data_IF_507500255235
#
_entry.id   IF_507500255235
#
_cell.length_a   1.000
_cell.length_b   1.000
_cell.length_c   1.000
_cell.angle_alpha   90.00
_cell.angle_beta   90.00
_cell.angle_gamma   90.00
#
_symmetry.space_group_name_H-M   'P 1'
#
loop_
_entity.id
_entity.type
_entity.pdbx_description
1 polymer ?
#
# COMPACT_ATOMS: atom_id res chain seq x y z
N UNK A 1 10.82 -6.92 0.49
CA UNK A 1 10.59 -6.45 2.04
C UNK A 1 11.47 -5.32 2.73
N UNK A 2 10.22 -4.20 2.43
CA UNK A 2 10.68 -2.92 2.50
C UNK A 2 11.38 -2.18 3.69
N UNK A 3 11.84 -3.20 4.56
CA UNK A 3 11.93 -2.45 6.43
C UNK A 3 13.43 -3.65 6.94
N UNK A 4 14.50 -4.20 5.64
CA UNK A 4 15.68 -4.18 6.03
C UNK A 4 16.54 -3.18 6.24
N UNK A 5 16.31 -1.94 6.13
CA UNK A 5 17.16 -0.89 6.87
C UNK A 5 17.93 -0.74 7.77
N UNK A 6 19.16 -1.30 7.32
CA UNK A 6 19.94 -1.52 8.61
C UNK A 6 21.13 -0.28 8.25
N UNK A 7 21.61 0.29 9.25
CA UNK A 7 22.81 1.37 9.45
C UNK A 7 23.63 1.45 8.30
N UNK A 8 23.75 0.59 7.88
CA UNK A 8 24.53 0.48 6.58
C UNK A 8 23.49 0.96 5.08
N UNK A 9 22.59 0.33 5.23
CA UNK A 9 21.63 1.27 3.69
C UNK A 9 21.09 2.72 4.27
N UNK A 10 21.10 3.24 5.54
CA UNK A 10 21.04 4.34 5.81
C UNK A 10 22.27 5.21 5.39
N UNK A 11 23.38 4.68 5.77
CA UNK A 11 24.44 5.07 5.34
C UNK A 11 24.63 5.66 3.92
N UNK A 12 24.49 4.86 3.10
CA UNK A 12 24.71 4.38 1.79
C UNK A 12 23.58 5.72 0.71
N UNK A 13 22.59 5.28 1.48
CA UNK A 13 21.83 6.69 0.98
C UNK A 13 21.96 8.24 1.42
N UNK A 14 22.89 8.54 2.63
CA UNK A 14 23.25 9.57 3.26
C UNK A 14 24.48 9.98 2.11
N UNK A 15 25.40 9.30 1.92
CA UNK A 15 26.39 9.49 1.02
C UNK A 15 25.69 9.59 -0.25
N UNK A 16 24.81 8.79 -1.02
CA UNK A 16 24.09 9.41 -2.35
C UNK A 16 23.70 10.49 -2.19
N UNK A 17 22.89 10.95 -1.18
CA UNK A 17 22.31 12.32 -0.72
C UNK A 17 23.19 13.11 -0.55
N UNK A 18 24.49 12.98 0.09
CA UNK A 18 25.45 14.05 -0.02
C UNK A 18 25.84 14.37 -1.52
N UNK A 19 26.24 13.26 -2.28
CA UNK A 19 26.86 13.51 -3.38
C UNK A 19 25.89 14.16 -4.51
N UNK A 20 24.55 13.87 -4.55
CA UNK A 20 23.20 14.31 -5.35
C UNK A 20 22.78 15.79 -5.16
N UNK A 21 22.73 16.30 -3.51
CA UNK A 21 21.99 17.19 -2.66
C UNK A 21 23.44 18.20 -2.39
N UNK A 22 24.19 17.59 -2.48
CA UNK A 22 25.46 18.03 -1.83
C UNK A 22 25.91 18.08 -0.31
N UNK A 23 27.09 18.24 0.42
CA UNK A 23 27.00 18.16 1.50
C UNK A 23 26.74 19.42 2.44
N UNK A 24 26.45 20.27 1.84
CA UNK A 24 26.07 21.93 2.69
C UNK A 24 23.78 22.04 2.68
N UNK A 25 23.64 20.92 1.81
CA UNK A 25 22.33 21.24 1.02
C UNK A 25 21.37 19.63 2.08
N UNK A 26 21.86 18.82 2.26
CA UNK A 26 21.43 17.51 3.37
C UNK A 26 21.17 18.38 4.55
N UNK A 27 22.25 18.99 5.24
CA UNK A 27 21.68 19.21 7.06
C UNK A 27 20.55 20.65 6.76
N UNK A 28 20.62 21.21 5.62
CA UNK A 28 19.70 22.43 5.59
C UNK A 28 18.04 21.60 5.65
N UNK A 29 18.44 20.34 4.57
CA UNK A 29 17.04 20.21 4.15
C UNK A 29 16.35 19.21 5.40
N UNK A 30 17.10 18.48 6.30
CA UNK A 30 16.73 17.76 7.37
C UNK A 30 16.52 18.43 8.96
N UNK A 31 16.93 20.10 8.85
CA UNK A 31 16.84 21.25 9.72
C UNK A 31 15.17 21.75 9.23
N UNK A 32 14.71 22.34 7.68
CA UNK A 32 14.03 22.41 7.38
C UNK A 32 12.66 21.47 8.02
N UNK A 33 12.99 20.06 7.85
CA UNK A 33 11.70 19.17 8.20
C UNK A 33 11.86 19.11 9.09
N UNK A 34 12.94 19.21 9.69
CA UNK A 34 12.58 19.07 11.38
C UNK A 34 12.25 20.23 12.46
N UNK A 35 11.76 21.29 11.62
CA UNK A 35 11.10 22.74 12.22
C UNK A 35 10.07 22.53 11.95
N UNK A 36 9.52 21.74 10.87
CA UNK A 36 7.77 21.70 10.18
C UNK A 36 7.89 20.61 11.49
N UNK A 37 8.53 19.48 11.11
CA UNK A 37 8.09 18.22 12.65
C UNK A 37 7.95 18.70 13.85
N UNK A 38 8.88 19.85 14.15
CA UNK A 38 8.93 20.19 15.42
C UNK A 38 8.09 20.74 16.01
N UNK A 39 7.27 21.68 15.25
CA UNK A 39 6.02 22.53 15.13
C UNK A 39 4.91 21.76 15.24
N UNK A 40 4.43 20.44 14.23
CA UNK A 40 3.73 19.62 14.26
C UNK A 40 3.75 19.29 15.61
N UNK A 41 4.55 18.24 16.16
CA UNK A 41 4.46 18.08 17.46
C UNK A 41 4.56 18.73 18.53
N UNK A 42 4.78 19.89 18.36
CA UNK A 42 4.43 20.79 19.66
C UNK A 42 2.78 21.42 19.80
N UNK A 43 2.13 21.58 18.51
CA UNK A 43 0.54 21.50 18.40
C UNK A 43 0.09 19.98 18.53
N UNK A 44 0.70 18.78 18.42
CA UNK A 44 -0.12 18.00 19.01
C UNK A 44 0.15 17.54 20.30
N UNK A 45 1.13 18.19 20.99
CA UNK A 45 1.76 18.06 22.35
C UNK A 45 0.79 18.89 23.28
N UNK A 46 0.07 19.83 22.50
CA UNK A 46 -0.73 20.96 23.44
C UNK A 46 -2.33 20.44 23.14
N UNK A 47 -2.77 19.93 22.30
CA UNK A 47 -3.73 19.24 21.86
C UNK A 47 -4.08 17.98 22.97
N UNK A 48 -2.73 17.21 23.02
CA UNK A 48 -3.05 16.40 23.97
C UNK A 48 -3.12 16.63 25.28
N UNK A 49 -2.29 17.76 25.69
CA UNK A 49 -2.59 18.73 27.29
C UNK A 49 -3.98 19.05 27.24
N UNK A 50 -4.55 19.74 26.65
CA UNK A 50 -5.78 20.37 26.47
C UNK A 50 -7.00 19.07 27.03
N UNK A 51 -6.88 18.04 26.12
CA UNK A 51 -7.50 16.48 26.02
C UNK A 51 -7.14 16.41 27.67
N UNK A 52 -6.15 16.24 27.76
CA UNK A 52 -5.59 15.70 29.65
C UNK A 52 -6.11 16.83 30.54
N UNK A 53 -6.64 17.88 30.44
CA UNK A 53 -7.00 18.67 31.11
C UNK A 53 -8.38 18.62 31.29
N UNK A 54 -9.40 18.64 30.55
CA UNK A 54 -10.62 18.67 30.52
C UNK A 54 -11.39 17.14 29.68
N UNK A 55 -11.13 15.65 29.54
CA UNK A 55 -10.60 14.77 29.73
C UNK A 55 -9.79 13.75 30.85
N UNK A 56 -10.69 13.22 31.67
CA UNK A 56 -10.13 12.40 32.34
C UNK A 56 -9.24 11.10 31.97
N UNK A 57 -8.06 11.07 30.99
CA UNK A 57 -7.53 9.97 30.46
C UNK A 57 -7.55 8.91 31.64
N UNK A 58 -7.86 9.48 32.68
CA UNK A 58 -7.75 8.22 33.49
C UNK A 58 -9.04 7.05 33.07
N UNK A 59 -10.15 8.01 33.02
CA UNK A 59 -11.28 6.82 32.53
C UNK A 59 -11.64 6.12 31.15
N UNK A 60 -11.17 7.06 30.11
CA UNK A 60 -10.83 6.48 28.64
C UNK A 60 -9.88 5.56 28.88
N UNK A 61 -8.91 5.74 29.66
CA UNK A 61 -7.62 4.02 29.61
C UNK A 61 -8.01 3.20 30.63
N UNK A 62 -8.97 3.69 31.97
CA UNK A 62 -10.01 2.37 32.08
C UNK A 62 -10.76 1.58 31.20
N UNK A 63 -11.86 2.43 30.67
CA UNK A 63 -12.49 1.98 29.61
C UNK A 63 -11.91 1.10 28.36
N UNK A 64 -10.97 1.45 27.76
CA UNK A 64 -9.41 0.67 27.14
C UNK A 64 -8.89 -0.49 27.97
N UNK A 65 -8.09 -0.17 28.70
CA UNK A 65 -8.04 -1.53 29.52
C UNK A 65 -8.67 -2.22 30.28
N UNK A 66 -10.76 -2.29 30.77
CA UNK A 66 -10.88 -3.25 30.76
C UNK A 66 -11.87 -3.59 29.63
N UNK A 67 -11.81 -2.71 28.93
CA UNK A 67 -12.17 -3.76 27.56
C UNK A 67 -11.48 -4.86 27.16
N UNK A 68 -9.93 -4.13 27.01
CA UNK A 68 -8.88 -5.45 26.92
C UNK A 68 -8.83 -6.77 28.08
N UNK A 69 -9.32 -6.25 29.40
CA UNK A 69 -9.69 -7.40 30.15
C UNK A 69 -10.38 -8.50 30.02
N UNK A 70 -11.21 -7.87 29.19
CA UNK A 70 -12.32 -8.18 28.85
C UNK A 70 -12.71 -9.64 27.75
N UNK A 71 -12.02 -8.49 26.77
CA UNK A 71 -11.93 -9.16 25.68
C UNK A 71 -10.61 -10.37 25.63
N UNK A 72 -9.22 -10.07 26.49
CA UNK A 72 -8.53 -11.46 27.39
C UNK A 72 -9.11 -12.39 27.85
N UNK A 73 -10.41 -12.02 28.72
CA UNK A 73 -11.21 -12.99 29.14
C UNK A 73 -12.07 -14.07 28.49
N UNK A 74 -12.42 -13.06 27.60
CA UNK A 74 -13.45 -14.00 26.55
C UNK A 74 -12.62 -14.84 25.35
N UNK A 75 -10.98 -14.18 25.06
CA UNK A 75 -10.82 -14.80 24.46
C UNK A 75 -10.13 -16.35 25.01
N UNK A 76 -9.79 -16.15 26.02
CA UNK A 76 -9.57 -16.97 27.11
C UNK A 76 -10.27 -17.78 27.49
N UNK A 77 -12.02 -17.77 27.63
CA UNK A 77 -12.65 -18.46 27.80
C UNK A 77 -13.04 -19.34 26.34
N UNK A 78 -13.14 -18.52 25.28
CA UNK A 78 -13.47 -19.54 23.79
C UNK A 78 -12.75 -20.17 23.64
N UNK A 79 -11.09 -19.95 23.94
CA UNK A 79 -10.08 -21.07 23.75
C UNK A 79 -10.21 -22.15 25.30
N UNK A 80 -10.94 -22.07 26.28
CA UNK A 80 -11.25 -23.08 27.32
C UNK A 80 -11.99 -24.31 27.03
N UNK A 81 -13.52 -23.49 26.32
CA UNK A 81 -14.61 -24.06 25.94
C UNK A 81 -14.83 -24.90 24.85
N UNK A 82 -14.04 -24.07 23.86
CA UNK A 82 -13.47 -24.91 22.71
C UNK A 82 -12.64 -26.22 22.54
N UNK A 83 -13.31 -27.07 22.43
CA UNK A 83 -12.54 -28.76 23.08
C UNK A 83 -12.17 -28.40 21.21
N UNK A 84 -10.79 -28.89 21.06
CA UNK A 84 -9.79 -29.37 19.75
C UNK A 84 -10.39 -30.02 18.51
N UNK A 85 -11.61 -30.32 19.05
CA UNK A 85 -12.63 -31.79 18.57
C UNK A 85 -13.94 -30.10 17.85
N UNK A 86 -14.48 -29.16 18.27
CA UNK A 86 -14.94 -28.47 17.73
C UNK A 86 -14.28 -27.49 16.90
N UNK A 87 -13.21 -27.18 17.05
CA UNK A 87 -12.41 -26.24 15.99
C UNK A 87 -12.05 -26.69 14.66
N UNK A 88 -11.76 -28.19 15.02
CA UNK A 88 -11.48 -29.03 13.90
C UNK A 88 -12.94 -29.19 12.76
N UNK A 89 -13.87 -29.37 13.52
CA UNK A 89 -15.06 -29.46 13.23
C UNK A 89 -15.22 -27.99 12.08
N UNK A 90 -15.40 -26.80 13.04
CA UNK A 90 -15.58 -25.85 12.49
C UNK A 90 -14.63 -25.51 11.19
N UNK A 91 -13.11 -25.75 11.28
CA UNK A 91 -12.13 -25.33 10.38
C UNK A 91 -12.42 -26.88 8.92
N UNK A 92 -13.02 -27.71 9.32
CA UNK A 92 -12.98 -28.86 8.25
C UNK A 92 -14.45 -28.30 7.37
N UNK A 93 -15.79 -27.89 8.47
CA UNK A 93 -16.83 -27.46 7.70
C UNK A 93 -16.48 -26.06 6.95
N UNK A 94 -15.79 -25.17 7.04
CA UNK A 94 -15.52 -24.13 6.15
C UNK A 94 -14.59 -24.34 5.10
N UNK A 95 -13.53 -24.92 5.30
CA UNK A 95 -12.92 -25.93 4.11
C UNK A 95 -13.90 -26.71 2.97
N UNK A 96 -14.81 -27.01 3.61
CA UNK A 96 -15.79 -27.94 2.54
C UNK A 96 -16.71 -26.60 1.65
N UNK A 97 -16.95 -25.75 2.63
CA UNK A 97 -17.91 -24.52 2.09
C UNK A 97 -16.89 -23.98 1.23
N UNK A 98 -15.28 -23.67 1.54
CA UNK A 98 -14.45 -23.27 0.58
C UNK A 98 -14.04 -24.02 -0.80
N UNK A 99 -14.22 -25.48 -0.75
CA UNK A 99 -14.08 -26.22 -1.62
C UNK A 99 -14.97 -26.44 -2.95
N UNK A 100 -16.25 -26.38 -2.14
CA UNK A 100 -17.65 -26.07 -2.78
C UNK A 100 -17.18 -24.85 -3.71
N UNK A 101 -17.53 -23.74 -3.01
CA UNK A 101 -17.19 -22.31 -3.89
C UNK A 101 -16.27 -22.40 -5.07
N UNK A 102 -15.19 -22.85 -4.47
CA UNK A 102 -14.02 -23.34 -5.48
C UNK A 102 -14.62 -24.20 -6.86
N UNK A 103 -15.36 -25.09 -6.62
CA UNK A 103 -15.94 -26.13 -7.46
C UNK A 103 -17.04 -25.52 -8.52
N UNK A 104 -17.59 -24.53 -7.72
CA UNK A 104 -18.98 -23.64 -8.57
C UNK A 104 -17.70 -22.78 -9.65
N UNK A 105 -16.90 -22.32 -9.76
CA UNK A 105 -15.87 -21.73 -9.83
C UNK A 105 -15.06 -22.46 -11.26
N UNK A 106 -14.81 -23.61 -10.88
CA UNK A 106 -14.19 -24.17 -11.75
C UNK A 106 -15.22 -25.19 -13.34
N UNK A 107 -16.59 -24.73 -12.57
CA UNK A 107 -17.31 -25.54 -13.45
C UNK A 107 -17.49 -24.34 -15.06
N UNK A 108 -17.29 -23.55 -15.16
CA UNK A 108 -17.78 -22.65 -16.05
C UNK A 108 -16.40 -22.70 -17.17
N UNK A 109 -15.28 -23.14 -16.84
CA UNK A 109 -14.17 -23.15 -18.04
C UNK A 109 -13.93 -24.68 -18.16
N UNK A 110 -14.76 -25.81 -18.63
CA UNK A 110 -14.31 -26.65 -19.64
C UNK A 110 -14.18 -26.75 -20.78
N UNK A 111 -12.52 -27.31 -21.54
CA UNK A 111 -11.90 -26.71 -22.72
C UNK A 111 -13.39 -27.10 -23.80
N UNK A 112 -13.05 -26.02 -24.77
CA UNK A 112 -13.33 -26.58 -26.50
C UNK A 112 -12.08 -26.64 -27.09
N UNK A 113 -11.43 -27.84 -27.29
CA UNK A 113 -10.37 -28.55 -28.35
C UNK A 113 -10.43 -28.59 -29.85
N UNK A 114 -10.03 -27.46 -30.59
CA UNK A 114 -9.69 -27.61 -32.13
C UNK A 114 -8.09 -26.86 -31.96
N UNK A 115 -6.82 -27.26 -31.79
CA UNK A 115 -5.87 -27.60 -33.22
C UNK A 115 -5.15 -26.49 -33.15
N UNK A 116 -3.93 -26.58 -34.23
CA UNK A 116 -3.07 -25.74 -34.33
C UNK A 116 -3.01 -24.94 -35.52
N UNK A 117 -2.36 -23.73 -35.58
CA UNK A 117 -1.64 -23.75 -36.68
C UNK A 117 -0.30 -22.26 -36.35
N UNK A 118 0.56 -22.77 -36.86
CA UNK A 118 1.96 -22.01 -36.75
C UNK A 118 2.25 -20.87 -37.86
N UNK A 119 2.86 -20.04 -37.69
CA UNK A 119 3.58 -19.13 -38.57
C UNK A 119 3.71 -17.39 -38.49
N UNK A 120 4.60 -17.16 -37.90
CA UNK A 120 5.22 -15.66 -38.55
C UNK A 120 4.79 -14.43 -38.17
N UNK A 121 4.45 -13.54 -37.94
CA UNK A 121 6.04 -13.05 -37.75
C UNK A 121 6.01 -11.66 -38.82
N UNK A 122 6.58 -10.45 -37.45
CA UNK A 122 7.29 -9.21 -38.19
C UNK A 122 6.35 -8.70 -39.16
N UNK A 123 6.23 -7.02 -38.50
CA UNK A 123 6.21 -5.75 -39.31
C UNK A 123 6.09 -4.54 -38.41
N UNK A 124 7.45 -3.56 -37.89
CA UNK A 124 7.56 -2.52 -37.30
C UNK A 124 6.17 -1.22 -37.85
N UNK A 125 6.44 -0.03 -37.08
CA UNK A 125 5.41 0.93 -37.35
C UNK A 125 6.03 1.74 -38.56
N UNK A 126 5.23 1.70 -39.54
CA UNK A 126 5.02 2.67 -40.59
C UNK A 126 5.24 4.74 -40.13
N UNK A 127 6.50 5.40 -40.38
CA UNK A 127 6.55 6.86 -40.16
C UNK A 127 5.46 7.51 -41.46
N UNK A 128 4.51 8.20 -40.94
CA UNK A 128 3.71 8.82 -42.05
C UNK A 128 4.89 10.46 -42.50
N UNK A 129 4.63 10.59 -43.18
CA UNK A 129 5.43 11.42 -44.05
C UNK A 129 4.22 12.64 -44.92
N UNK A 130 4.28 13.86 -44.48
CA UNK A 130 2.51 14.64 -45.39
C UNK A 130 3.51 15.46 -46.60
N UNK A 131 2.73 15.25 -47.76
CA UNK A 131 2.96 15.33 -48.82
C UNK A 131 3.30 17.28 -48.65
N UNK A 132 3.64 18.48 -49.93
CA UNK A 132 3.55 18.94 -50.11
C UNK A 132 2.54 19.90 -50.71
N UNK A 133 1.89 20.95 -50.29
CA UNK A 133 0.95 21.73 -50.49
C UNK A 133 1.44 22.75 -51.00
N UNK A 134 0.92 22.59 -52.57
CA UNK A 134 1.41 23.86 -53.83
C UNK A 134 0.07 24.84 -53.45
N UNK A 135 0.54 26.28 -53.09
CA UNK A 135 -0.34 27.48 -53.27
C UNK A 135 -0.05 28.54 -54.66
N UNK A 136 -0.65 27.91 -55.76
CA UNK A 136 -0.71 28.88 -56.65
C UNK A 136 -0.82 30.52 -56.40
N UNK A 137 0.05 31.38 -56.80
CA UNK A 137 -0.06 32.70 -56.61
C UNK A 137 -1.73 33.29 -57.43
N UNK A 138 -2.24 34.35 -56.67
CA UNK A 138 -2.04 36.11 -57.71
C UNK A 138 -1.54 37.07 -56.76
N UNK A 139 -0.34 37.67 -57.08
CA UNK A 139 -0.61 39.49 -56.95
C UNK A 139 -1.24 40.02 -57.13
N UNK A 140 -1.85 41.19 -56.06
CA UNK A 140 -2.15 42.30 -56.62
C UNK A 140 -1.23 43.63 -56.39
N UNK A 141 -0.76 44.27 -57.72
CA UNK A 141 0.21 45.35 -57.91
C UNK A 141 -1.25 46.81 -57.92
N UNK A 142 -0.14 47.78 -57.18
CA UNK A 142 -0.82 49.00 -56.77
C UNK A 142 -1.84 49.17 -55.68
#
# INVERSE_FOLDING_TARGET
MPFDIGFFELCLVAIIGLLVLGPERLPVAARAIGRWVGKARRTFSSFKQDIDRELQIDELRQQIKQQQAQMEAFMQRDVMDETPQELEQKIAATRAEFDSQKQLQENTIAPEPVEPDESSGCADPVEYEPLPRNTDKPSPSN
#
